data_IF_205453480097
#
_entry.id   IF_205453480097
#
_cell.length_a   1.000
_cell.length_b   1.000
_cell.length_c   1.000
_cell.angle_alpha   90.00
_cell.angle_beta   90.00
_cell.angle_gamma   90.00
#
_symmetry.space_group_name_H-M   'P 1'
#
loop_
_entity.id
_entity.type
_entity.pdbx_description
1 polymer ?
#
# COMPACT_ATOMS: atom_id res chain seq x y z
N UNK A 1 5.07 12.98 15.31
CA UNK A 1 5.94 11.78 14.41
C UNK A 1 4.41 11.31 14.27
N UNK A 2 4.38 10.28 13.46
CA UNK A 2 3.62 9.06 12.81
C UNK A 2 4.06 7.30 13.16
N UNK A 3 3.74 6.92 14.06
CA UNK A 3 4.42 5.87 14.34
C UNK A 3 3.70 4.80 13.48
N UNK A 4 4.33 3.52 12.99
CA UNK A 4 3.82 2.41 12.65
C UNK A 4 2.17 1.97 13.45
N UNK A 5 2.25 1.88 14.36
CA UNK A 5 1.25 1.31 15.30
C UNK A 5 -0.24 2.11 14.72
N UNK A 6 -0.13 3.52 14.71
CA UNK A 6 -1.01 4.54 14.26
C UNK A 6 -0.96 4.22 12.73
N UNK A 7 -0.39 3.38 11.60
CA UNK A 7 -0.92 3.04 10.63
C UNK A 7 -1.01 1.67 10.30
N UNK A 8 -1.25 1.18 11.48
CA UNK A 8 -1.87 -0.17 11.33
C UNK A 8 -0.55 -1.30 10.87
N UNK A 9 0.79 -0.95 10.91
CA UNK A 9 1.53 -1.72 9.99
C UNK A 9 1.82 -3.61 11.41
N UNK A 10 1.10 -3.18 12.92
CA UNK A 10 1.48 -4.37 13.74
C UNK A 10 0.49 -5.40 13.62
N UNK A 11 -0.61 -5.06 12.77
CA UNK A 11 -1.37 -5.93 12.38
C UNK A 11 -1.03 -6.75 11.08
N UNK A 12 0.06 -6.61 10.11
CA UNK A 12 0.28 -7.10 9.00
C UNK A 12 1.61 -8.39 9.53
N UNK A 13 1.77 -9.56 9.06
CA UNK A 13 2.42 -10.43 9.27
C UNK A 13 3.82 -10.17 8.46
N UNK A 14 4.60 -11.08 9.13
CA UNK A 14 6.26 -10.49 8.78
C UNK A 14 6.06 -11.09 7.11
N UNK A 15 5.87 -11.39 6.17
CA UNK A 15 5.96 -11.67 5.15
C UNK A 15 5.38 -10.28 4.43
N UNK A 16 3.91 -9.97 4.39
CA UNK A 16 3.05 -8.89 4.22
C UNK A 16 4.06 -7.50 4.30
N UNK A 17 4.80 -7.62 5.80
CA UNK A 17 5.62 -6.37 6.01
C UNK A 17 6.78 -6.45 5.19
N UNK A 18 6.94 -7.19 4.94
CA UNK A 18 7.91 -7.04 3.77
C UNK A 18 7.62 -6.76 2.50
N UNK A 19 6.61 -7.61 2.03
CA UNK A 19 6.23 -6.97 0.66
C UNK A 19 5.83 -5.40 0.77
N UNK A 20 5.15 -5.07 1.55
CA UNK A 20 4.50 -3.85 1.67
C UNK A 20 5.49 -2.73 1.67
N UNK A 21 6.35 -2.66 2.96
CA UNK A 21 7.26 -2.00 3.43
C UNK A 21 8.70 -1.65 2.98
N UNK A 22 8.86 -0.55 2.25
CA UNK A 22 10.59 -0.58 1.77
C UNK A 22 11.48 0.22 3.21
N UNK A 23 12.50 -0.08 2.88
CA UNK A 23 13.46 0.88 4.05
C UNK A 23 14.31 1.64 2.57
N UNK A 24 14.38 2.58 2.53
CA UNK A 24 15.92 3.16 1.79
C UNK A 24 16.88 3.39 2.72
N UNK A 25 18.05 4.10 2.29
CA UNK A 25 19.40 4.38 2.58
C UNK A 25 19.37 5.22 4.07
N UNK A 26 18.71 6.18 3.93
CA UNK A 26 18.82 7.33 4.98
C UNK A 26 17.60 6.89 5.75
N UNK A 27 16.94 5.80 5.92
CA UNK A 27 16.03 5.16 6.71
C UNK A 27 14.73 5.89 6.72
N UNK A 28 14.58 6.37 5.61
CA UNK A 28 12.55 6.62 5.63
C UNK A 28 11.86 5.55 4.78
N UNK A 29 11.01 4.98 5.55
CA UNK A 29 9.55 3.93 5.57
C UNK A 29 9.01 4.86 4.55
N UNK A 30 9.37 3.60 2.99
CA UNK A 30 8.11 3.89 2.11
C UNK A 30 6.86 2.39 1.74
N UNK A 31 5.99 2.78 1.66
CA UNK A 31 4.89 2.00 2.05
C UNK A 31 4.13 2.35 0.31
N UNK A 32 3.51 1.17 -0.04
CA UNK A 32 2.59 1.21 -1.41
C UNK A 32 1.36 0.63 -1.02
N UNK A 33 -0.08 1.18 -1.04
CA UNK A 33 -0.92 1.40 -0.45
C UNK A 33 -2.24 1.33 -1.40
N UNK A 34 -2.88 0.41 -1.80
CA UNK A 34 -4.28 0.97 -2.64
C UNK A 34 -5.46 1.89 -1.73
N UNK A 35 -5.73 3.06 -2.19
CA UNK A 35 -6.73 4.42 -1.62
C UNK A 35 -8.04 3.16 -1.62
N UNK A 36 -8.70 3.74 -0.66
CA UNK A 36 -10.49 3.08 -1.20
C UNK A 36 -11.17 3.41 -2.27
N UNK A 37 -10.87 4.77 -2.47
CA UNK A 37 -11.36 5.53 -3.83
C UNK A 37 -10.83 4.39 -5.12
N UNK A 38 -9.49 4.03 -4.97
CA UNK A 38 -8.85 3.10 -6.03
C UNK A 38 -9.33 1.88 -5.60
N UNK A 39 -9.38 1.11 -4.59
CA UNK A 39 -10.03 0.08 -4.03
C UNK A 39 -11.78 -0.15 -4.54
N UNK A 40 -12.47 1.08 -4.43
CA UNK A 40 -13.82 0.71 -5.16
C UNK A 40 -13.89 1.29 -6.68
N UNK A 41 -13.05 1.94 -7.34
CA UNK A 41 -12.89 1.69 -8.71
C UNK A 41 -12.55 0.52 -9.55
N UNK A 42 -11.39 -0.26 -8.82
CA UNK A 42 -11.15 -1.44 -9.34
C UNK A 42 -12.12 -2.64 -8.99
N UNK A 43 -13.09 -2.46 -7.68
CA UNK A 43 -14.10 -3.59 -7.66
C UNK A 43 -15.39 -3.45 -8.44
N UNK A 44 -15.32 -2.29 -9.25
CA UNK A 44 -16.47 -1.67 -9.81
C UNK A 44 -15.93 -2.31 -11.18
N UNK A 45 -14.88 -2.09 -11.63
CA UNK A 45 -13.80 -1.94 -12.85
C UNK A 45 -12.65 -2.58 -13.06
N UNK A 46 -12.65 -4.10 -12.78
CA UNK A 46 -11.40 -5.27 -12.43
C UNK A 46 -10.47 -4.89 -13.85
N UNK A 47 -10.60 -4.56 -15.08
CA UNK A 47 -9.99 -4.23 -15.87
C UNK A 47 -9.00 -3.42 -15.88
N UNK A 48 -9.17 -2.88 -14.87
CA UNK A 48 -8.08 -1.75 -14.30
C UNK A 48 -6.74 -2.14 -13.85
N UNK A 49 -7.30 -2.87 -12.92
CA UNK A 49 -5.80 -3.88 -12.65
C UNK A 49 -4.52 -3.97 -14.02
N UNK A 50 -5.05 -4.29 -14.79
CA UNK A 50 -4.35 -4.58 -16.19
C UNK A 50 -3.73 -3.38 -16.55
N UNK A 51 -4.19 -1.95 -16.36
CA UNK A 51 -3.33 -0.88 -16.11
C UNK A 51 -2.43 -0.16 -15.65
N UNK A 52 -1.13 0.06 -15.86
CA UNK A 52 -0.11 0.95 -14.49
C UNK A 52 -0.36 1.63 -14.37
N UNK A 53 -1.06 2.59 -14.62
CA UNK A 53 -1.96 3.67 -13.64
C UNK A 53 -3.43 3.14 -13.80
N UNK A 54 -4.28 3.34 -12.69
CA UNK A 54 -5.69 2.87 -12.72
C UNK A 54 -6.53 3.95 -13.10
N UNK A 55 -5.94 5.48 -12.23
CA UNK A 55 -6.65 6.56 -12.15
C UNK A 55 -6.68 7.69 -12.72
N UNK A 56 -5.47 7.41 -13.63
CA UNK A 56 -5.12 8.85 -13.93
C UNK A 56 -5.13 9.70 -14.96
#
# INVERSE_FOLDING_TARGET
MITEAQLGFDSLTPEERKDIIAYDFNGEVMVRVTCDHCREALEAHPELSLLANPLQ
#
